data_IF_903096544246
#
_entry.id   IF_903096544246
#
_cell.length_a   1.000
_cell.length_b   1.000
_cell.length_c   1.000
_cell.angle_alpha   90.00
_cell.angle_beta   90.00
_cell.angle_gamma   90.00
#
_symmetry.space_group_name_H-M   'P 1'
#
loop_
_entity.id
_entity.type
_entity.pdbx_description
1 polymer ?
#
# COMPACT_ATOMS: atom_id res chain seq x y z
N UNK A 1 14.82 -12.98 11.24
CA UNK A 1 14.68 -12.85 9.76
C UNK A 1 14.83 -11.46 9.36
N UNK A 2 15.65 -11.18 9.56
CA UNK A 2 16.12 -9.21 9.00
C UNK A 2 15.59 -8.90 8.09
N UNK A 3 14.22 -8.73 7.69
CA UNK A 3 13.83 -8.28 6.18
C UNK A 3 15.21 -7.52 5.84
N UNK A 4 15.80 -7.20 4.35
CA UNK A 4 17.00 -6.84 4.08
C UNK A 4 16.00 -5.33 3.51
N UNK A 5 15.76 -4.07 3.79
CA UNK A 5 15.20 -2.66 3.73
C UNK A 5 15.72 -3.19 1.99
N UNK A 6 14.33 -3.37 1.02
CA UNK A 6 14.65 -3.38 -0.50
C UNK A 6 14.73 -1.63 -0.86
N UNK A 7 15.59 -0.84 -0.44
CA UNK A 7 15.45 0.73 -1.01
C UNK A 7 15.79 0.47 -2.94
N UNK A 8 14.73 1.68 -3.62
CA UNK A 8 14.76 1.80 -5.03
C UNK A 8 16.09 2.54 -5.63
N UNK A 9 16.66 1.90 -7.00
CA UNK A 9 17.56 2.86 -7.29
C UNK A 9 17.27 3.71 -7.99
N UNK A 10 18.02 5.10 -7.86
CA UNK A 10 17.24 6.48 -7.97
C UNK A 10 18.81 7.19 -8.97
N UNK A 11 18.47 7.69 -10.02
CA UNK A 11 19.51 8.33 -10.88
C UNK A 11 19.86 10.04 -10.46
N UNK A 12 20.85 10.44 -10.22
CA UNK A 12 21.31 12.08 -9.74
C UNK A 12 21.79 12.80 -10.58
N UNK A 13 21.60 14.17 -10.61
CA UNK A 13 22.67 14.92 -11.01
C UNK A 13 22.47 16.10 -10.60
N UNK A 14 24.23 16.60 -10.10
CA UNK A 14 24.15 17.62 -8.97
C UNK A 14 25.30 18.77 -9.62
N UNK A 15 24.48 19.91 -9.60
CA UNK A 15 25.70 21.16 -10.79
C UNK A 15 25.62 21.79 -9.73
N UNK A 16 26.54 22.41 -9.06
CA UNK A 16 27.71 23.72 -8.47
C UNK A 16 28.10 24.31 -9.75
N UNK A 17 27.56 25.83 -9.39
CA UNK A 17 28.27 26.93 -10.65
C UNK A 17 28.14 28.16 -9.43
N UNK A 18 28.98 28.88 -9.56
CA UNK A 18 29.74 30.24 -8.81
C UNK A 18 28.68 31.17 -8.80
N UNK A 19 28.07 31.45 -8.04
CA UNK A 19 26.75 32.58 -8.19
C UNK A 19 25.82 32.36 -9.46
N UNK A 20 25.57 30.84 -9.19
CA UNK A 20 24.17 30.44 -9.37
C UNK A 20 23.76 29.57 -8.17
N UNK A 21 22.51 29.40 -8.07
CA UNK A 21 21.48 28.42 -7.47
C UNK A 21 22.38 26.91 -7.85
N UNK A 22 22.60 26.23 -6.33
CA UNK A 22 22.77 24.84 -6.30
C UNK A 22 21.40 23.73 -7.31
N UNK A 23 21.76 23.11 -8.26
CA UNK A 23 20.59 22.68 -8.99
C UNK A 23 20.62 20.99 -8.87
N UNK A 24 19.64 19.94 -8.38
CA UNK A 24 19.50 18.54 -7.99
C UNK A 24 18.12 18.34 -8.92
N UNK A 25 18.98 17.77 -10.08
CA UNK A 25 17.84 16.65 -10.10
C UNK A 25 17.93 15.28 -10.11
N UNK A 26 16.88 14.52 -9.72
CA UNK A 26 17.12 13.05 -9.06
C UNK A 26 15.49 12.06 -10.34
N UNK A 27 15.84 11.30 -10.59
CA UNK A 27 15.17 10.49 -11.31
C UNK A 27 14.97 9.02 -10.58
N UNK A 28 13.70 8.38 -11.09
CA UNK A 28 12.97 7.24 -10.50
C UNK A 28 11.88 6.82 -10.88
N UNK A 29 12.18 5.33 -12.18
CA UNK A 29 10.94 5.00 -12.90
C UNK A 29 10.24 5.76 -13.72
N UNK A 30 10.56 6.81 -14.29
CA UNK A 30 10.11 7.51 -14.98
C UNK A 30 9.49 8.87 -14.85
N UNK A 31 10.01 9.15 -13.30
CA UNK A 31 9.93 10.45 -12.56
C UNK A 31 11.01 11.00 -12.48
N UNK A 32 11.07 12.22 -13.27
CA UNK A 32 12.37 12.99 -12.30
C UNK A 32 11.54 14.47 -12.41
N UNK A 33 12.22 14.82 -10.51
CA UNK A 33 12.44 16.03 -10.19
C UNK A 33 13.70 17.13 -10.53
N UNK A 34 13.47 18.61 -10.34
CA UNK A 34 13.92 19.14 -10.27
C UNK A 34 13.71 20.41 -9.02
N UNK A 35 15.29 20.38 -8.83
CA UNK A 35 15.00 21.02 -7.31
C UNK A 35 16.45 22.29 -6.55
N UNK A 36 15.69 23.25 -6.45
CA UNK A 36 17.21 25.01 -6.63
C UNK A 36 17.10 24.79 -4.70
N UNK A 37 18.38 24.58 -4.70
CA UNK A 37 19.28 25.38 -3.02
C UNK A 37 19.55 26.79 -3.40
N UNK A 38 20.57 26.67 -2.15
CA UNK A 38 21.18 28.13 -2.04
C UNK A 38 21.97 28.38 -3.06
N UNK A 39 22.70 30.06 -3.16
CA UNK A 39 23.45 30.17 -4.16
C UNK A 39 24.41 29.96 -3.69
N UNK A 40 25.36 29.26 -4.78
CA UNK A 40 26.80 28.42 -4.79
C UNK A 40 27.61 30.21 -4.80
N UNK A 41 28.68 30.35 -3.49
CA UNK A 41 30.06 31.10 -3.34
C UNK A 41 30.79 30.43 -4.31
N UNK A 42 31.78 31.53 -4.61
CA UNK A 42 33.31 31.35 -4.73
C UNK A 42 33.53 30.83 -3.74
N UNK A 43 35.14 29.95 -3.91
CA UNK A 43 35.24 29.60 -2.58
C UNK A 43 36.63 30.01 -2.29
N UNK A 44 36.78 30.95 -1.03
CA UNK A 44 37.89 31.92 -0.93
C UNK A 44 39.11 31.33 -0.25
N UNK A 45 39.31 30.39 0.20
CA UNK A 45 40.39 29.22 0.71
C UNK A 45 40.71 27.86 0.08
N UNK A 46 39.36 27.32 0.47
CA UNK A 46 39.32 25.48 0.03
C UNK A 46 38.49 25.27 -0.91
N UNK A 47 38.41 24.98 -1.86
CA UNK A 47 37.47 24.56 -3.05
C UNK A 47 36.83 23.34 -2.75
N UNK A 48 35.44 23.27 -2.35
CA UNK A 48 34.61 21.78 -2.66
C UNK A 48 35.47 20.66 -3.43
N UNK A 49 35.69 19.26 -2.55
CA UNK A 49 35.87 18.00 -3.60
C UNK A 49 35.02 17.42 -3.72
N UNK A 50 34.44 16.84 -4.83
CA UNK A 50 33.54 16.45 -5.56
C UNK A 50 33.03 15.13 -4.63
N UNK A 51 34.27 14.17 -4.46
CA UNK A 51 33.91 13.01 -3.72
C UNK A 51 33.38 12.53 -2.64
N UNK A 52 33.76 14.03 -1.51
CA UNK A 52 33.66 14.27 -0.25
C UNK A 52 31.78 14.75 -0.08
N UNK A 53 31.11 15.44 -1.65
CA UNK A 53 30.15 16.05 -2.54
C UNK A 53 29.37 14.61 -2.54
N UNK A 54 29.79 13.88 -3.05
CA UNK A 54 29.10 12.80 -3.41
C UNK A 54 28.97 11.55 -2.39
N UNK A 55 29.98 11.79 -1.56
CA UNK A 55 29.59 10.68 -0.18
C UNK A 55 28.72 11.12 0.48
N UNK A 56 28.55 12.21 0.71
CA UNK A 56 27.13 13.18 1.42
C UNK A 56 26.08 13.39 0.61
N UNK A 57 25.95 13.18 -0.73
CA UNK A 57 24.79 12.88 -1.08
C UNK A 57 24.13 11.59 -1.03
N UNK A 58 25.33 10.49 -1.04
CA UNK A 58 24.81 9.15 -1.35
C UNK A 58 24.38 8.63 0.21
N UNK A 59 24.40 9.43 1.56
CA UNK A 59 23.73 9.33 2.51
C UNK A 59 22.08 9.74 2.47
N UNK A 60 21.41 8.74 1.90
CA UNK A 60 19.85 8.83 1.79
C UNK A 60 18.82 8.61 3.03
N UNK A 61 19.47 8.05 4.34
CA UNK A 61 18.89 7.76 5.56
C UNK A 61 17.53 7.08 5.48
N UNK A 62 17.02 7.30 5.78
CA UNK A 62 15.21 6.69 6.35
C UNK A 62 14.72 6.67 4.70
N UNK A 63 14.97 7.17 3.99
CA UNK A 63 14.24 7.02 2.54
C UNK A 63 13.87 5.63 1.92
N UNK A 64 13.47 5.65 1.11
CA UNK A 64 13.02 4.36 0.04
C UNK A 64 14.21 4.28 -0.91
N UNK A 65 14.87 5.36 -0.79
CA UNK A 65 16.09 5.23 -2.33
C UNK A 65 17.30 5.13 -2.02
N UNK A 66 18.07 4.65 -2.83
CA UNK A 66 19.53 4.59 -2.85
C UNK A 66 20.03 5.08 -4.10
N UNK A 67 20.86 6.38 -4.39
CA UNK A 67 21.64 6.46 -5.49
C UNK A 67 22.65 5.45 -6.02
N UNK A 68 21.62 4.97 -7.45
CA UNK A 68 22.58 4.14 -8.33
C UNK A 68 23.78 4.89 -9.02
N UNK A 69 22.90 5.90 -9.86
CA UNK A 69 24.07 6.96 -10.16
C UNK A 69 24.13 8.19 -9.97
N UNK A 70 25.34 9.02 -9.63
CA UNK A 70 25.57 10.51 -8.96
C UNK A 70 26.30 10.88 -9.64
N UNK A 71 26.14 12.12 -10.56
CA UNK A 71 27.09 13.23 -11.28
C UNK A 71 27.03 14.48 -10.26
N UNK A 72 28.51 14.57 -10.25
CA UNK A 72 28.64 15.92 -9.56
C UNK A 72 29.27 16.95 -10.48
N UNK A 73 28.44 17.61 -11.20
CA UNK A 73 29.45 18.91 -11.70
C UNK A 73 30.21 19.84 -10.76
N UNK A 74 31.36 20.35 -11.05
CA UNK A 74 31.56 21.66 -10.31
C UNK A 74 31.85 22.59 -11.35
N UNK A 75 31.20 23.45 -11.57
CA UNK A 75 31.80 24.79 -12.36
C UNK A 75 32.30 25.86 -11.77
N UNK A 76 34.05 25.78 -11.41
CA UNK A 76 34.54 27.04 -10.60
C UNK A 76 34.98 26.67 -9.49
N UNK A 77 35.62 27.26 -8.79
CA UNK A 77 36.03 27.41 -7.27
C UNK A 77 34.87 27.28 -6.04
N UNK A 78 34.13 26.56 -6.39
CA UNK A 78 32.85 26.33 -5.87
C UNK A 78 32.86 26.04 -4.23
N UNK A 79 31.74 27.12 -3.13
CA UNK A 79 31.60 27.10 -1.83
C UNK A 79 30.28 26.57 -1.71
N UNK A 80 30.23 25.39 -0.96
CA UNK A 80 28.49 25.59 -0.54
C UNK A 80 28.73 24.78 1.04
N UNK A 81 27.76 25.22 2.12
CA UNK A 81 27.70 24.40 3.24
C UNK A 81 27.73 23.33 3.44
N UNK A 82 27.55 22.26 3.96
CA UNK A 82 27.10 21.30 4.00
C UNK A 82 25.68 21.15 4.42
N UNK A 83 24.77 21.87 5.35
CA UNK A 83 24.06 21.73 5.56
C UNK A 83 22.81 22.19 4.17
N UNK A 84 23.27 23.14 3.46
CA UNK A 84 22.41 23.73 2.27
C UNK A 84 22.08 22.14 1.01
N UNK A 85 23.43 21.50 1.34
CA UNK A 85 23.44 20.54 0.40
C UNK A 85 22.79 19.09 0.59
N UNK A 86 22.70 19.61 2.14
CA UNK A 86 21.76 17.54 2.77
C UNK A 86 20.32 18.15 2.64
N UNK A 87 20.00 19.59 2.97
CA UNK A 87 18.47 20.05 2.66
C UNK A 87 18.13 20.14 1.19
N UNK A 88 18.65 20.70 0.04
CA UNK A 88 18.71 20.28 -1.50
C UNK A 88 18.09 18.88 -1.60
N UNK A 89 18.89 17.50 -0.80
CA UNK A 89 19.44 16.03 -1.11
C UNK A 89 17.59 15.75 -0.32
N UNK A 90 17.34 16.60 0.80
CA UNK A 90 15.84 16.44 1.52
C UNK A 90 14.93 16.44 0.67
N UNK A 91 15.42 17.68 0.11
CA UNK A 91 13.51 18.36 -1.04
C UNK A 91 13.39 17.88 -2.33
N UNK A 92 14.92 17.24 -2.32
CA UNK A 92 14.39 16.53 -3.88
C UNK A 92 14.19 15.30 -3.73
N UNK A 93 14.60 14.45 -2.57
CA UNK A 93 13.77 12.97 -2.28
C UNK A 93 12.42 13.10 -1.97
N UNK A 94 12.03 14.00 -0.70
CA UNK A 94 10.71 14.24 -0.68
C UNK A 94 9.77 14.43 -2.18
N UNK A 95 9.94 15.30 -2.74
CA UNK A 95 9.30 15.77 -3.56
C UNK A 95 9.21 14.25 -4.62
N UNK A 96 10.56 13.16 -4.95
CA UNK A 96 10.28 12.68 -6.12
C UNK A 96 9.35 11.59 -5.26
N UNK A 97 9.31 11.04 -3.96
CA UNK A 97 8.41 10.52 -3.08
C UNK A 97 6.67 10.77 -3.22
N UNK A 98 6.79 12.35 -3.26
CA UNK A 98 5.43 12.79 -3.31
C UNK A 98 4.81 12.45 -4.98
N UNK A 99 5.54 12.79 -5.41
CA UNK A 99 5.51 12.86 -7.12
C UNK A 99 5.21 11.00 -7.68
N UNK A 100 6.07 10.42 -7.24
CA UNK A 100 5.95 8.33 -7.36
C UNK A 100 4.28 8.26 -6.76
N UNK A 101 4.04 8.47 -5.46
CA UNK A 101 2.91 8.49 -4.56
C UNK A 101 2.07 8.96 -5.56
N UNK A 102 1.47 10.12 -5.71
CA UNK A 102 0.75 11.07 -7.20
C UNK A 102 0.45 10.02 -8.14
N UNK A 103 0.99 9.47 -9.07
CA UNK A 103 0.94 8.26 -10.42
C UNK A 103 -0.24 7.02 -9.14
N UNK A 104 -0.10 6.90 -8.48
CA UNK A 104 -1.13 5.36 -7.67
C UNK A 104 -2.02 6.74 -7.27
N UNK A 105 -2.64 7.65 -7.20
CA UNK A 105 -3.44 8.57 -6.43
C UNK A 105 -4.84 8.22 -7.32
N UNK A 106 -5.87 7.52 -6.94
CA UNK A 106 -7.18 7.62 -7.62
C UNK A 106 -7.60 8.51 -7.43
N UNK A 107 -7.81 9.41 -8.64
CA UNK A 107 -8.37 10.54 -9.38
C UNK A 107 -9.97 10.10 -8.66
N UNK A 108 -10.35 10.84 -7.85
CA UNK A 108 -12.08 10.99 -7.29
C UNK A 108 -12.54 11.33 -8.57
N UNK A 109 -13.33 10.21 -9.36
CA UNK A 109 -14.38 10.56 -10.02
C UNK A 109 -15.08 11.27 -9.01
N UNK A 110 -15.58 12.52 -10.08
CA UNK A 110 -17.01 13.54 -9.34
C UNK A 110 -18.19 12.45 -9.60
N UNK A 111 -18.26 11.65 -8.42
CA UNK A 111 -19.14 11.07 -8.28
C UNK A 111 -20.91 12.29 -8.65
N UNK A 112 -21.14 12.15 -9.58
CA UNK A 112 -22.43 12.73 -9.64
C UNK A 112 -23.47 12.40 -8.34
N UNK A 113 -23.60 12.97 -8.05
CA UNK A 113 -24.82 12.89 -6.88
C UNK A 113 -25.73 11.79 -7.69
N UNK A 114 -25.22 10.44 -7.74
CA UNK A 114 -26.33 9.91 -7.46
C UNK A 114 -27.94 9.99 -7.04
N UNK A 115 -28.96 10.20 -7.75
CA UNK A 115 -30.11 10.88 -7.25
C UNK A 115 -30.44 9.44 -6.49
N UNK A 116 -30.65 10.50 -5.11
CA UNK A 116 -31.13 9.22 -4.05
C UNK A 116 -32.71 8.64 -4.23
N UNK A 117 -32.62 7.75 -5.50
CA UNK A 117 -33.82 7.13 -5.29
C UNK A 117 -34.90 6.45 -4.06
N UNK A 118 -35.76 7.02 -3.98
CA UNK A 118 -36.41 6.62 -2.79
C UNK A 118 -36.48 4.86 -2.64
N UNK A 119 -35.43 4.59 -1.92
CA UNK A 119 -35.20 2.89 -1.69
C UNK A 119 -36.13 2.51 -0.59
N UNK A 120 -36.23 3.28 0.25
CA UNK A 120 -37.44 2.90 1.20
C UNK A 120 -38.03 1.84 1.23
N UNK A 121 -39.40 1.98 0.27
CA UNK A 121 -40.25 1.12 -0.17
C UNK A 121 -39.85 -0.51 -0.14
N UNK A 122 -38.47 -0.65 -1.11
CA UNK A 122 -38.11 -1.84 -1.51
C UNK A 122 -37.10 -2.42 -0.95
N UNK A 123 -36.43 -1.49 0.67
CA UNK A 123 -35.74 -2.92 1.14
C UNK A 123 -36.16 -3.74 2.01
N UNK A 124 -37.94 -3.53 2.33
CA UNK A 124 -38.26 -4.33 3.14
C UNK A 124 -38.57 -5.74 1.90
N UNK A 125 -38.67 -6.04 0.71
CA UNK A 125 -39.04 -7.21 -0.06
C UNK A 125 -37.42 -7.61 -0.37
N UNK A 126 -36.65 -6.91 -0.23
CA UNK A 126 -34.93 -7.51 -0.34
C UNK A 126 -34.91 -8.74 0.21
N UNK A 127 -34.51 -10.16 -0.58
CA UNK A 127 -34.15 -11.23 0.39
C UNK A 127 -32.44 -10.41 1.09
N UNK A 128 -32.29 -11.23 2.47
CA UNK A 128 -31.35 -11.13 2.88
C UNK A 128 -30.02 -12.14 3.07
N UNK A 129 -29.18 -12.11 3.13
CA UNK A 129 -27.66 -13.11 3.07
C UNK A 129 -26.84 -12.78 4.10
N UNK A 130 -26.58 -13.54 4.70
CA UNK A 130 -26.07 -13.17 6.00
C UNK A 130 -24.51 -13.99 6.31
N UNK A 131 -23.49 -13.58 6.55
CA UNK A 131 -22.65 -14.55 7.25
C UNK A 131 -22.83 -14.57 8.64
N UNK A 132 -22.20 -16.04 8.82
CA UNK A 132 -22.31 -16.76 10.37
C UNK A 132 -20.61 -17.10 10.70
N UNK A 133 -20.27 -16.64 11.70
CA UNK A 133 -19.08 -17.23 12.25
C UNK A 133 -19.09 -18.06 13.39
N UNK A 134 -20.69 -17.68 13.92
CA UNK A 134 -20.82 -18.87 15.29
C UNK A 134 -22.16 -19.75 15.15
N UNK A 135 -22.10 -20.60 15.84
CA UNK A 135 -23.43 -21.50 16.16
C UNK A 135 -24.96 -20.66 16.22
N UNK A 136 -24.56 -20.17 16.96
CA UNK A 136 -25.59 -18.82 17.84
C UNK A 136 -26.07 -18.24 16.93
N UNK A 137 -25.14 -17.58 15.97
CA UNK A 137 -25.68 -16.95 15.00
C UNK A 137 -26.39 -17.61 13.40
N UNK A 138 -26.22 -18.98 13.67
CA UNK A 138 -26.44 -19.75 12.77
C UNK A 138 -27.95 -20.04 12.94
N UNK A 139 -28.17 -20.36 14.00
CA UNK A 139 -29.69 -21.04 15.10
C UNK A 139 -30.74 -19.53 14.76
N UNK A 140 -30.37 -18.18 15.33
CA UNK A 140 -30.56 -16.98 14.81
C UNK A 140 -31.43 -16.53 13.24
N UNK A 141 -30.24 -17.65 12.75
CA UNK A 141 -30.29 -17.22 11.30
C UNK A 141 -31.50 -17.78 10.40
N UNK A 142 -31.74 -19.11 10.78
CA UNK A 142 -32.82 -19.77 10.60
C UNK A 142 -34.17 -19.32 11.48
N UNK A 143 -34.51 -18.85 12.23
CA UNK A 143 -35.59 -18.49 12.43
C UNK A 143 -35.99 -16.75 11.70
N UNK A 144 -35.25 -16.54 10.93
CA UNK A 144 -35.49 -15.23 10.49
C UNK A 144 -35.85 -15.45 8.80
N UNK A 145 -37.35 -14.97 8.82
CA UNK A 145 -38.09 -15.21 7.48
C UNK A 145 -37.61 -14.55 6.49
N UNK A 146 -37.06 -13.87 6.73
CA UNK A 146 -36.27 -12.94 5.64
C UNK A 146 -34.87 -12.90 4.87
N UNK A 147 -34.30 -14.09 6.23
CA UNK A 147 -32.72 -14.58 5.49
C UNK A 147 -33.29 -15.68 4.64
N UNK A 148 -32.49 -15.36 3.73
CA UNK A 148 -32.84 -16.31 2.06
C UNK A 148 -31.24 -17.56 2.14
N UNK A 149 -30.38 -16.44 2.68
CA UNK A 149 -28.52 -17.71 2.11
C UNK A 149 -28.15 -17.03 3.47
N UNK A 150 -27.67 -18.05 3.78
CA UNK A 150 -26.50 -18.40 4.78
C UNK A 150 -25.31 -18.86 4.66
N UNK A 151 -24.07 -17.51 4.44
CA UNK A 151 -22.65 -17.88 4.17
C UNK A 151 -22.12 -18.34 5.51
N UNK A 152 -21.97 -19.47 5.78
CA UNK A 152 -20.98 -20.09 7.25
C UNK A 152 -19.35 -19.83 6.95
N UNK A 153 -18.94 -19.20 8.21
CA UNK A 153 -17.65 -19.06 8.14
C UNK A 153 -16.88 -20.77 8.36
N UNK A 154 -15.69 -20.43 7.67
CA UNK A 154 -14.60 -21.65 8.02
C UNK A 154 -13.98 -22.05 9.28
N UNK A 155 -14.24 -21.22 10.02
CA UNK A 155 -14.14 -21.27 11.38
C UNK A 155 -15.18 -21.85 12.27
N UNK A 156 -16.42 -21.20 11.87
CA UNK A 156 -17.72 -21.83 12.09
C UNK A 156 -17.73 -23.72 11.72
N UNK A 157 -17.44 -23.56 10.74
CA UNK A 157 -17.48 -25.32 10.14
C UNK A 157 -16.60 -25.97 11.08
N UNK A 158 -15.14 -25.28 11.44
CA UNK A 158 -14.27 -26.30 12.20
C UNK A 158 -14.73 -26.57 13.87
N UNK A 159 -15.38 -25.66 14.36
CA UNK A 159 -16.32 -25.85 15.34
C UNK A 159 -17.52 -26.45 15.86
N UNK A 160 -18.07 -26.61 14.27
CA UNK A 160 -19.47 -27.23 14.18
C UNK A 160 -18.80 -28.76 13.73
N UNK A 161 -17.83 -28.93 13.19
CA UNK A 161 -17.36 -29.95 12.44
C UNK A 161 -16.74 -30.96 13.74
N UNK A 162 -16.13 -30.48 14.54
CA UNK A 162 -15.82 -30.90 16.12
C UNK A 162 -16.50 -31.29 16.81
N UNK A 163 -17.86 -31.54 16.86
CA UNK A 163 -18.79 -31.01 17.93
C UNK A 163 -19.91 -32.23 16.85
N UNK A 164 -20.39 -32.05 15.85
CA UNK A 164 -21.40 -32.61 15.47
C UNK A 164 -21.19 -33.01 13.72
N UNK A 165 -22.47 -33.74 13.03
CA UNK A 165 -21.89 -33.55 11.75
C UNK A 165 -22.28 -32.85 10.89
N UNK A 166 -21.78 -32.17 9.50
CA UNK A 166 -22.11 -30.81 9.23
C UNK A 166 -23.60 -31.06 8.16
N UNK A 167 -23.70 -32.44 7.83
CA UNK A 167 -25.05 -32.47 6.70
C UNK A 167 -26.34 -32.40 8.04
N UNK A 168 -26.25 -32.63 9.36
CA UNK A 168 -27.49 -32.26 9.81
C UNK A 168 -27.35 -30.64 9.98
N UNK A 169 -26.72 -29.49 10.03
CA UNK A 169 -26.53 -28.35 9.67
C UNK A 169 -27.03 -28.10 8.31
N UNK A 170 -26.72 -28.59 7.60
CA UNK A 170 -26.83 -28.33 5.81
C UNK A 170 -28.47 -28.80 6.15
N UNK A 171 -28.77 -29.50 6.42
CA UNK A 171 -30.18 -30.20 5.91
C UNK A 171 -31.03 -29.73 7.22
N UNK A 172 -30.70 -29.43 8.27
CA UNK A 172 -31.89 -28.31 9.04
C UNK A 172 -31.85 -27.03 8.28
N UNK A 173 -30.90 -25.95 7.65
CA UNK A 173 -30.86 -24.84 6.85
C UNK A 173 -31.85 -24.99 5.94
N UNK A 174 -31.73 -26.51 4.80
CA UNK A 174 -32.75 -26.80 4.04
C UNK A 174 -34.16 -27.04 4.22
N UNK A 175 -34.68 -27.61 5.28
CA UNK A 175 -35.58 -28.07 6.13
C UNK A 175 -36.18 -25.92 6.22
N UNK A 176 -35.38 -25.42 7.22
CA UNK A 176 -36.00 -24.12 6.97
C UNK A 176 -35.77 -23.41 5.47
N UNK A 177 -35.94 -23.78 4.52
CA UNK A 177 -36.27 -23.24 3.17
C UNK A 177 -35.32 -22.46 2.85
N UNK A 178 -33.96 -22.10 3.31
CA UNK A 178 -32.67 -21.24 2.98
C UNK A 178 -31.38 -21.88 2.57
N UNK A 179 -30.81 -21.18 1.73
CA UNK A 179 -29.45 -21.88 1.10
C UNK A 179 -28.20 -21.61 1.95
N UNK A 180 -27.69 -22.18 1.62
CA UNK A 180 -26.20 -22.40 3.22
C UNK A 180 -24.84 -22.99 1.98
N UNK A 181 -24.03 -21.85 2.24
CA UNK A 181 -22.65 -21.59 1.42
C UNK A 181 -21.32 -21.76 2.45
N UNK A 182 -20.54 -22.76 2.28
CA UNK A 182 -19.36 -22.74 2.97
C UNK A 182 -18.18 -21.71 2.76
N UNK A 183 -17.90 -20.81 3.19
CA UNK A 183 -17.08 -19.46 3.11
C UNK A 183 -15.69 -20.45 3.46
N UNK A 184 -14.60 -20.33 2.40
CA UNK A 184 -13.39 -20.69 2.72
C UNK A 184 -12.35 -19.38 3.11
N UNK A 185 -11.43 -19.75 3.51
CA UNK A 185 -10.44 -18.87 3.89
C UNK A 185 -9.92 -17.73 2.87
N UNK A 186 -10.33 -16.68 2.97
CA UNK A 186 -9.48 -15.99 1.90
C UNK A 186 -7.68 -16.12 1.16
N UNK A 187 -7.27 -16.43 2.55
CA UNK A 187 -5.77 -17.26 1.81
C UNK A 187 -5.41 -18.58 1.88
N UNK A 188 -5.21 -19.76 1.03
CA UNK A 188 -4.86 -20.64 1.05
C UNK A 188 -3.54 -20.69 0.93
N UNK A 189 -3.29 -21.66 2.44
CA UNK A 189 -1.69 -22.02 2.39
C UNK A 189 -1.78 -23.44 2.23
N UNK A 190 -0.37 -23.91 1.66
CA UNK A 190 -0.53 -25.99 1.59
C UNK A 190 -0.89 -26.04 2.67
N UNK A 191 -0.55 -25.71 3.94
CA UNK A 191 -1.35 -26.27 5.12
C UNK A 191 -2.50 -26.26 5.21
N UNK A 192 -2.92 -25.28 4.65
CA UNK A 192 -4.90 -24.96 4.84
C UNK A 192 -5.41 -25.85 3.49
N UNK A 193 -4.83 -26.63 2.97
CA UNK A 193 -5.31 -27.40 1.68
C UNK A 193 -5.45 -28.72 2.40
N UNK A 194 -4.94 -28.62 2.63
CA UNK A 194 -4.76 -30.48 3.56
C UNK A 194 -5.62 -30.29 4.71
N UNK A 195 -6.09 -29.28 5.48
CA UNK A 195 -7.00 -29.08 6.65
C UNK A 195 -8.30 -29.54 5.95
N UNK A 196 -8.15 -28.94 4.95
CA UNK A 196 -9.96 -29.12 3.97
C UNK A 196 -10.39 -29.69 2.74
N UNK A 197 -9.13 -30.67 2.39
CA UNK A 197 -9.11 -31.59 1.44
C UNK A 197 -10.05 -32.45 2.05
N UNK A 198 -10.38 -32.93 3.54
CA UNK A 198 -10.71 -33.96 3.54
C UNK A 198 -12.25 -33.82 3.72
N UNK A 199 -12.58 -32.69 3.97
CA UNK A 199 -14.24 -32.32 3.63
C UNK A 199 -15.06 -31.58 2.62
N UNK A 200 -14.20 -32.57 1.28
CA UNK A 200 -14.62 -31.96 -0.21
C UNK A 200 -14.52 -32.96 -1.17
N UNK A 201 -14.16 -34.16 -0.22
CA UNK A 201 -14.24 -35.32 -1.04
C UNK A 201 -15.32 -36.39 -0.85
#
# INVERSE_FOLDING_TARGET
IIQKEVKEPICGNLRLSVNEPAALSVACKGVSVFVQGDMVQEALNQPMDASRIEKQMRKTGNTPFVFEQLDVELNGSVFLPMQSINELRRKALTLLEEQLCQRFRRQSRNREKVRSLSIQERLSELPLHVYVGRKEQWKMALTCERIKRIYLDCHAIEEIWKSQNINDYIGRTHEAGKEIYLCMPHIFRQDGIQRYELHYA
#
